data_IF_465134073723
#
_entry.id   IF_465134073723
#
_cell.length_a   1.000
_cell.length_b   1.000
_cell.length_c   1.000
_cell.angle_alpha   90.00
_cell.angle_beta   90.00
_cell.angle_gamma   90.00
#
_symmetry.space_group_name_H-M   'P 1'
#
loop_
_entity.id
_entity.type
_entity.pdbx_description
1 polymer ?
#
# COMPACT_ATOMS: atom_id res chain seq x y z
N UNK A 1 -15.02 -11.10 -11.33
CA UNK A 1 -13.79 -10.15 -11.56
C UNK A 1 -13.96 -8.66 -11.80
N UNK A 2 -14.71 -7.79 -11.57
CA UNK A 2 -15.34 -6.40 -11.48
C UNK A 2 -15.18 -5.29 -11.20
N UNK A 3 -14.61 -5.28 -9.83
CA UNK A 3 -14.56 -3.70 -8.90
C UNK A 3 -13.81 -2.88 -9.20
N UNK A 4 -12.89 -2.90 -10.26
CA UNK A 4 -12.12 -1.91 -10.89
C UNK A 4 -12.74 -0.68 -11.85
N UNK A 5 -13.90 -1.45 -12.30
CA UNK A 5 -14.96 -0.58 -13.23
C UNK A 5 -15.40 0.09 -12.77
N UNK A 6 -16.07 0.48 -11.48
CA UNK A 6 -16.40 1.55 -10.53
C UNK A 6 -15.72 2.74 -9.99
N UNK A 7 -15.01 2.57 -10.67
CA UNK A 7 -13.67 4.46 -10.31
C UNK A 7 -14.03 5.42 -11.24
N UNK A 8 -15.30 6.03 -10.87
CA UNK A 8 -15.72 7.68 -11.18
C UNK A 8 -15.09 8.41 -10.10
N UNK A 9 -14.30 8.69 -9.74
CA UNK A 9 -13.93 10.73 -9.80
C UNK A 9 -14.39 10.73 -8.07
N UNK A 10 -15.38 10.26 -7.65
CA UNK A 10 -15.94 11.11 -6.11
C UNK A 10 -15.01 10.68 -4.89
N UNK A 11 -14.23 10.16 -5.11
CA UNK A 11 -13.21 9.86 -3.81
C UNK A 11 -12.22 11.24 -3.49
N UNK A 12 -12.95 12.13 -3.20
CA UNK A 12 -12.23 13.43 -3.01
C UNK A 12 -11.30 13.43 -1.63
N UNK A 13 -11.84 12.82 -0.14
CA UNK A 13 -10.96 13.11 0.66
C UNK A 13 -9.87 12.39 0.92
N UNK A 14 -9.77 11.77 0.32
CA UNK A 14 -8.48 10.74 0.62
C UNK A 14 -7.46 10.88 -0.31
N UNK A 15 -7.30 11.84 -0.87
CA UNK A 15 -6.16 12.19 -1.97
C UNK A 15 -4.74 12.94 -1.21
N UNK A 16 -3.54 12.41 -1.66
CA UNK A 16 -1.89 12.80 -1.08
C UNK A 16 -1.62 13.21 -2.42
N UNK A 17 -1.09 14.07 -1.85
CA UNK A 17 0.28 15.38 -3.13
C UNK A 17 1.26 15.44 -2.48
N UNK A 18 2.26 14.29 -2.31
CA UNK A 18 3.79 13.89 -1.69
C UNK A 18 4.71 13.86 -2.54
N UNK A 19 5.72 13.47 -2.22
CA UNK A 19 7.16 13.15 -2.47
C UNK A 19 7.31 11.88 -2.33
N UNK A 20 7.86 10.89 -3.31
CA UNK A 20 8.31 9.47 -2.63
C UNK A 20 8.98 9.73 -1.42
N UNK A 21 8.51 8.62 -0.32
CA UNK A 21 9.13 8.28 1.00
C UNK A 21 8.56 8.99 2.09
N UNK A 22 7.93 9.66 1.56
CA UNK A 22 6.80 9.93 2.69
C UNK A 22 5.76 9.29 3.27
N UNK A 23 5.98 8.96 4.28
CA UNK A 23 4.56 8.44 5.39
C UNK A 23 3.54 9.23 5.01
N UNK A 24 2.43 8.11 5.03
CA UNK A 24 1.12 8.46 5.43
C UNK A 24 0.35 7.44 6.21
N UNK A 25 0.19 8.07 7.93
CA UNK A 25 -0.65 7.85 8.77
C UNK A 25 -2.14 6.77 7.94
N UNK A 26 -2.01 5.43 8.66
CA UNK A 26 -3.73 5.41 7.98
C UNK A 26 -3.90 4.20 9.09
N UNK A 27 -4.78 4.13 8.97
CA UNK A 27 -6.38 3.30 9.82
C UNK A 27 -7.03 2.45 8.86
N UNK A 28 -6.87 0.97 9.07
CA UNK A 28 -7.35 -0.27 8.51
C UNK A 28 -9.28 -0.42 9.17
N UNK A 29 -10.07 -0.01 8.35
CA UNK A 29 -11.01 -0.33 8.87
C UNK A 29 -11.96 -1.56 8.88
N UNK A 30 -11.82 -2.53 9.84
CA UNK A 30 -12.21 -3.79 9.89
C UNK A 30 -13.48 -4.77 8.82
N UNK A 31 -14.62 -3.32 8.53
CA UNK A 31 -15.79 -3.83 7.98
C UNK A 31 -16.13 -3.35 6.65
N UNK A 32 -14.90 -2.88 6.31
CA UNK A 32 -15.12 -1.74 5.28
C UNK A 32 -14.00 -1.72 4.60
N UNK A 33 -13.70 -1.05 2.79
CA UNK A 33 -12.75 -1.22 2.08
C UNK A 33 -12.41 0.79 2.37
N UNK A 34 -10.87 0.76 2.90
CA UNK A 34 -10.11 1.83 2.86
C UNK A 34 -10.00 2.43 1.28
N UNK A 35 -10.20 3.03 0.85
CA UNK A 35 -9.38 3.92 -0.86
C UNK A 35 -8.77 5.16 -0.47
N UNK A 36 -7.26 5.33 -1.32
CA UNK A 36 -7.11 6.52 -1.29
C UNK A 36 -6.46 6.67 -2.38
N UNK A 37 -6.49 7.74 -3.40
CA UNK A 37 -5.39 8.13 -4.72
C UNK A 37 -3.85 8.77 -3.86
N UNK A 38 -2.49 8.49 -4.37
CA UNK A 38 -1.44 9.01 -4.07
C UNK A 38 -1.18 9.72 -5.18
N UNK A 39 -0.60 11.09 -5.46
CA UNK A 39 -0.11 11.51 -6.34
C UNK A 39 1.63 12.07 -5.79
N UNK A 40 2.54 11.21 -6.84
CA UNK A 40 3.68 11.54 -6.37
C UNK A 40 4.56 11.89 -7.54
N UNK A 41 4.99 13.18 -8.04
CA UNK A 41 6.14 13.73 -8.65
C UNK A 41 5.46 13.73 -10.14
N UNK A 42 3.99 13.93 -10.31
CA UNK A 42 3.33 13.38 -11.75
C UNK A 42 2.80 12.34 -11.88
N UNK A 43 3.12 11.29 -11.06
CA UNK A 43 2.85 9.73 -10.79
C UNK A 43 1.43 9.83 -10.00
N UNK A 44 0.19 9.05 -10.82
CA UNK A 44 -0.66 8.74 -9.82
C UNK A 44 -0.63 7.04 -9.26
N UNK A 45 -1.15 6.73 -8.17
CA UNK A 45 -1.52 5.49 -7.64
C UNK A 45 -2.74 5.45 -6.87
N UNK A 46 -3.82 4.85 -7.10
CA UNK A 46 -4.60 4.22 -6.19
C UNK A 46 -4.35 2.90 -5.52
N UNK A 47 -4.86 2.92 -3.67
CA UNK A 47 -4.83 2.12 -3.20
C UNK A 47 -6.01 1.58 -2.35
N UNK A 48 -6.24 0.43 -2.32
CA UNK A 48 -7.28 0.01 -1.54
C UNK A 48 -6.73 -0.42 0.07
N UNK A 49 -7.27 -0.74 0.73
CA UNK A 49 -7.25 -1.64 2.24
C UNK A 49 -8.89 -2.26 2.01
N UNK A 50 -8.36 -3.67 2.31
CA UNK A 50 -9.46 -4.62 2.69
C UNK A 50 -9.37 -5.54 3.27
N UNK A 51 -10.35 -6.55 3.97
CA UNK A 51 -10.20 -7.61 4.82
C UNK A 51 -10.93 -8.89 3.79
N UNK A 52 -10.24 -10.05 4.24
CA UNK A 52 -10.78 -11.41 3.70
C UNK A 52 -11.48 -12.05 4.95
N UNK A 53 -12.46 -13.10 4.84
CA UNK A 53 -13.14 -13.28 5.63
C UNK A 53 -12.64 -14.43 6.69
N UNK A 54 -11.62 -14.69 6.21
CA UNK A 54 -10.86 -15.68 7.59
C UNK A 54 -10.56 -14.52 8.34
N UNK A 55 -10.16 -12.84 8.47
CA UNK A 55 -9.59 -11.63 9.31
C UNK A 55 -8.56 -11.35 8.94
N UNK A 56 -7.78 -12.00 7.98
CA UNK A 56 -6.70 -11.64 6.94
C UNK A 56 -7.05 -9.98 6.33
N UNK A 57 -6.22 -8.90 6.27
CA UNK A 57 -6.35 -7.45 5.84
C UNK A 57 -5.34 -7.62 4.39
N UNK A 58 -5.88 -7.04 3.12
CA UNK A 58 -5.05 -6.81 2.13
C UNK A 58 -5.09 -5.55 1.56
N UNK A 59 -3.85 -4.85 1.01
CA UNK A 59 -3.55 -3.45 1.38
C UNK A 59 -3.02 -3.77 -0.45
N UNK A 60 -3.78 -3.22 -1.60
CA UNK A 60 -3.28 -3.31 -2.85
C UNK A 60 -2.82 -1.67 -3.50
N UNK A 61 -1.98 -1.77 -4.06
CA UNK A 61 -1.63 -0.33 -4.85
C UNK A 61 -1.46 -0.62 -5.96
N UNK A 62 -2.29 -0.05 -7.06
CA UNK A 62 -2.47 0.67 -8.59
C UNK A 62 -1.78 1.65 -8.98
N UNK A 63 -0.77 1.53 -9.66
CA UNK A 63 -0.35 2.55 -10.94
C UNK A 63 -0.98 2.77 -11.80
N UNK A 64 -1.18 3.91 -12.03
CA UNK A 64 -1.94 4.69 -13.17
C UNK A 64 -0.98 5.13 -14.35
N UNK A 65 -0.04 4.58 -14.73
CA UNK A 65 1.12 5.43 -15.72
C UNK A 65 1.70 3.62 -16.77
N UNK A 66 2.54 4.22 -17.22
CA UNK A 66 3.12 3.26 -18.04
C UNK A 66 3.67 1.69 -17.77
N UNK A 67 2.99 0.59 -17.92
CA UNK A 67 3.50 -0.71 -17.30
C UNK A 67 4.78 -0.85 -16.83
N UNK A 68 5.65 -0.63 -18.01
CA UNK A 68 7.08 -0.87 -17.96
C UNK A 68 8.11 0.05 -16.51
N UNK A 69 6.96 1.63 -16.08
CA UNK A 69 7.53 2.00 -15.28
C UNK A 69 6.82 1.22 -13.91
N UNK A 70 6.05 0.38 -13.71
CA UNK A 70 5.42 0.12 -12.52
C UNK A 70 5.99 -0.68 -11.86
N UNK A 71 7.43 -1.43 -12.40
CA UNK A 71 8.56 -2.09 -11.93
C UNK A 71 9.25 -1.44 -10.98
N UNK A 72 9.78 0.08 -10.87
CA UNK A 72 10.70 0.98 -10.30
C UNK A 72 9.72 1.79 -9.54
N UNK A 73 8.63 1.21 -9.14
CA UNK A 73 7.53 1.76 -7.89
C UNK A 73 7.54 0.37 -7.04
N UNK A 74 7.75 0.80 -5.90
CA UNK A 74 7.25 -0.22 -4.19
C UNK A 74 6.60 0.38 -3.35
N UNK A 75 5.31 -0.50 -3.15
CA UNK A 75 4.82 0.01 -1.91
C UNK A 75 5.37 -0.44 -0.62
N UNK A 76 5.28 0.42 0.58
CA UNK A 76 5.64 0.09 1.70
C UNK A 76 4.58 -0.10 2.89
N UNK A 77 4.20 -0.84 3.84
CA UNK A 77 3.05 -0.93 4.67
C UNK A 77 4.21 -1.20 6.03
N UNK A 78 3.94 -0.23 7.37
CA UNK A 78 4.45 -0.77 8.23
C UNK A 78 3.71 -0.82 9.07
N UNK A 79 3.75 -1.69 9.85
CA UNK A 79 2.75 -1.90 11.46
C UNK A 79 3.24 -1.49 12.29
N UNK A 80 2.97 -0.79 13.13
CA UNK A 80 3.88 -0.29 14.76
C UNK A 80 2.71 -1.32 15.77
N UNK A 81 3.53 -2.00 16.89
CA UNK A 81 2.62 -2.57 17.98
C UNK A 81 1.99 -1.54 18.73
N UNK A 82 0.83 -1.89 19.55
CA UNK A 82 0.17 -0.47 19.46
C UNK A 82 0.98 -0.04 21.02
N UNK A 83 1.42 -0.75 21.54
CA UNK A 83 1.77 -0.36 23.09
C UNK A 83 3.15 -0.68 23.05
N UNK A 84 4.47 -1.44 22.25
CA UNK A 84 5.78 -1.53 22.63
C UNK A 84 6.25 -0.97 21.28
N UNK A 85 6.73 0.30 21.14
CA UNK A 85 7.23 1.14 20.01
C UNK A 85 8.38 0.35 19.45
N UNK A 86 9.21 -0.49 19.95
CA UNK A 86 10.57 -1.30 19.15
C UNK A 86 9.84 -2.39 18.59
N UNK A 87 8.85 -2.62 18.41
CA UNK A 87 8.13 -3.80 18.04
C UNK A 87 7.36 -3.23 16.33
N UNK A 88 7.86 -3.45 15.25
CA UNK A 88 7.05 -3.02 13.96
C UNK A 88 7.60 -4.19 13.00
N UNK A 89 6.89 -4.10 12.64
CA UNK A 89 6.55 -5.16 10.63
C UNK A 89 6.92 -4.36 9.63
N UNK A 90 7.31 -4.89 8.54
CA UNK A 90 7.29 -4.18 7.80
C UNK A 90 7.36 -4.76 5.83
N UNK A 91 6.28 -5.00 5.63
CA UNK A 91 5.62 -5.52 4.00
C UNK A 91 6.00 -4.21 3.38
N UNK A 92 6.43 -5.20 1.88
CA UNK A 92 6.60 -4.61 0.98
C UNK A 92 6.06 -5.55 -0.21
N UNK A 93 5.49 -4.57 -1.34
CA UNK A 93 4.98 -5.07 -2.23
C UNK A 93 5.30 -4.40 -3.46
N UNK A 94 5.87 -4.45 -5.43
CA UNK A 94 6.02 -3.69 -6.53
C UNK A 94 4.52 -3.31 -6.68
N UNK A 95 4.61 -2.23 -7.25
CA UNK A 95 3.71 -1.96 -8.00
C UNK A 95 2.94 -1.92 -9.35
N UNK A 96 3.93 -3.34 -9.88
CA UNK A 96 3.47 -3.91 -10.76
C UNK A 96 2.21 -4.81 -10.45
N UNK A 97 1.36 -4.66 -11.46
CA UNK A 97 0.38 -5.70 -11.63
C UNK A 97 0.25 -7.00 -11.49
N UNK A 98 -0.70 -7.82 -10.05
CA UNK A 98 -0.37 -8.98 -9.88
C UNK A 98 0.79 -9.23 -8.94
N UNK A 99 1.57 -8.44 -8.28
CA UNK A 99 2.46 -8.33 -7.38
C UNK A 99 2.39 -6.89 -6.74
N UNK A 100 1.14 -5.93 -6.68
CA UNK A 100 1.10 -5.10 -6.10
C UNK A 100 0.27 -4.93 -5.37
N UNK A 101 -0.03 -6.19 -4.30
CA UNK A 101 -0.86 -7.16 -2.84
C UNK A 101 0.12 -7.58 -1.89
N UNK A 102 0.12 -6.61 -0.53
CA UNK A 102 0.41 -7.73 0.50
C UNK A 102 -0.97 -8.00 1.00
N UNK A 103 -0.64 -8.91 1.67
CA UNK A 103 -1.36 -9.61 2.60
C UNK A 103 -0.90 -10.03 4.27
N UNK A 104 -1.88 -9.50 5.00
CA UNK A 104 -1.33 -9.61 6.06
C UNK A 104 -2.33 -10.43 6.63
N UNK A 105 -1.68 -11.25 7.23
CA UNK A 105 -2.19 -12.87 7.82
C UNK A 105 -3.22 -12.47 9.03
N UNK A 106 -3.75 -13.21 9.45
CA UNK A 106 -4.94 -12.82 10.37
C UNK A 106 -4.61 -12.90 11.73
N UNK A 107 -3.27 -13.58 11.99
CA UNK A 107 -2.55 -13.79 13.81
C UNK A 107 -1.46 -12.75 13.51
N UNK A 108 -1.17 -11.98 12.24
CA UNK A 108 -0.59 -10.66 12.47
C UNK A 108 -1.83 -9.29 12.73
N UNK A 109 -2.52 -9.60 11.99
CA UNK A 109 -3.68 -8.23 12.26
C UNK A 109 -4.20 -8.46 13.82
N UNK A 110 -3.97 -10.09 14.67
CA UNK A 110 -4.67 -9.79 15.76
C UNK A 110 -3.35 -9.39 16.50
N UNK A 111 -2.19 -9.62 16.14
CA UNK A 111 -1.02 -8.71 17.20
C UNK A 111 -0.70 -7.69 17.11
N UNK A 112 -0.98 -6.47 15.79
CA UNK A 112 -0.62 -5.46 15.68
C UNK A 112 -2.17 -4.14 15.71
N UNK A 113 -3.79 -5.13 16.07
CA UNK A 113 -4.39 -4.13 16.55
C UNK A 113 -4.99 -3.81 17.79
N UNK A 114 -5.19 -2.66 18.34
CA UNK A 114 -5.16 -2.17 19.25
C UNK A 114 -6.48 -2.54 19.82
N UNK A 115 -6.44 -2.19 21.21
CA UNK A 115 -7.83 -2.86 22.07
C UNK A 115 -9.64 -2.49 21.23
N UNK A 116 -9.82 -1.46 20.50
CA UNK A 116 -10.39 -0.99 19.62
C UNK A 116 -11.34 -2.24 18.45
N UNK A 117 -9.78 -2.80 18.16
CA UNK A 117 -10.09 -3.56 17.19
C UNK A 117 -9.37 -2.88 15.61
N UNK A 118 -8.71 -1.78 16.25
CA UNK A 118 -8.31 -0.53 15.05
C UNK A 118 -7.12 -1.15 14.38
N UNK A 119 -6.62 -1.53 13.24
CA UNK A 119 -5.31 -1.40 12.79
C UNK A 119 -4.47 -0.36 12.44
N UNK A 120 -4.13 -0.13 12.76
CA UNK A 120 -2.62 1.31 12.65
C UNK A 120 -1.65 0.98 11.80
N UNK A 121 -1.20 1.74 10.60
CA UNK A 121 0.00 1.40 9.87
C UNK A 121 0.17 2.66 9.58
N UNK A 122 1.34 2.85 8.54
CA UNK A 122 2.16 3.66 7.75
C UNK A 122 2.21 2.94 6.43
N UNK A 123 1.58 4.31 5.40
CA UNK A 123 1.75 3.72 3.95
C UNK A 123 2.98 4.74 3.24
N UNK A 124 3.31 4.09 2.27
CA UNK A 124 4.95 4.76 1.90
C UNK A 124 5.00 4.25 0.33
N UNK A 125 5.26 5.48 -0.17
CA UNK A 125 5.69 4.97 -2.14
C UNK A 125 7.00 5.04 -1.86
N UNK A 126 7.72 4.41 -2.60
CA UNK A 126 9.26 4.26 -2.71
C UNK A 126 9.12 4.31 -4.75
N UNK A 127 10.58 5.05 -4.74
CA UNK A 127 11.21 4.83 -6.21
C UNK A 127 12.55 4.31 -5.89
N UNK A 128 12.31 2.53 -6.77
CA UNK A 128 13.65 1.85 -6.72
C UNK A 128 14.55 2.79 -8.01
N UNK A 129 15.80 3.05 -7.12
CA UNK A 129 16.80 3.45 -8.17
C UNK A 129 17.34 2.47 -9.10
N UNK A 130 17.45 2.62 -9.92
CA UNK A 130 17.71 1.88 -11.21
C UNK A 130 19.04 0.98 -10.95
N UNK A 131 18.71 0.19 -10.99
CA UNK A 131 20.21 -0.76 -10.71
C UNK A 131 20.83 -0.33 -12.05
N UNK A 132 22.06 0.33 -12.23
CA UNK A 132 22.92 0.59 -13.62
C UNK A 132 22.47 -1.17 -14.64
N UNK A 133 22.16 -1.56 -15.70
CA UNK A 133 22.31 -2.76 -16.27
C UNK A 133 23.26 -2.87 -16.32
N UNK A 134 24.11 -4.06 -16.37
CA UNK A 134 25.21 -4.65 -16.43
C UNK A 134 25.28 -4.14 -18.03
N UNK A 135 26.00 -3.18 -18.58
CA UNK A 135 25.89 -2.44 -20.33
C UNK A 135 26.67 -3.88 -20.63
N UNK A 136 26.03 -5.09 -21.59
CA UNK A 136 26.26 -5.57 -22.56
C UNK A 136 28.06 -6.39 -22.06
N UNK A 137 28.07 -7.18 -21.05
CA UNK A 137 29.08 -8.45 -21.67
C UNK A 137 29.07 -9.01 -23.07
N UNK A 138 29.67 -8.42 -23.91
CA UNK A 138 29.74 -8.46 -25.12
C UNK A 138 29.55 -10.02 -25.44
#
# INVERSE_FOLDING_TARGET
MHLLSKFTEELKEDNYNIRYGTKIQRTAKVFSYTFWRTECEGEVFWSVQGNNSDGSTFITTQYFGPEEEAKRYQQEIILHHPEEKKIKMIYYASCVSGMNCVNISSTIVRHFKDKNNVLYFEYRLVKLKRRPYPYRML
#
